data_IF_088023097368
#
_entry.id   IF_088023097368
#
_cell.length_a   1.000
_cell.length_b   1.000
_cell.length_c   1.000
_cell.angle_alpha   90.00
_cell.angle_beta   90.00
_cell.angle_gamma   90.00
#
_symmetry.space_group_name_H-M   'P 1'
#
loop_
_entity.id
_entity.type
_entity.pdbx_description
1 polymer ?
#
# COMPACT_ATOMS: atom_id res chain seq x y z
N UNK A 1 16.46 -4.26 14.66
CA UNK A 1 16.02 -5.74 14.01
C UNK A 1 16.19 -6.38 15.43
N UNK A 2 17.27 -6.92 15.90
CA UNK A 2 17.53 -8.05 16.69
C UNK A 2 16.29 -7.83 18.04
N UNK A 3 16.06 -6.48 18.10
CA UNK A 3 15.03 -6.66 19.50
C UNK A 3 13.12 -6.79 19.27
N UNK A 4 13.18 -6.38 17.86
CA UNK A 4 11.94 -7.18 17.30
C UNK A 4 11.97 -8.63 17.22
N UNK A 5 13.16 -9.71 16.98
CA UNK A 5 13.53 -10.75 16.84
C UNK A 5 12.96 -11.40 18.13
N UNK A 6 13.65 -10.29 19.36
CA UNK A 6 13.12 -11.02 20.89
C UNK A 6 12.28 -11.27 21.02
N UNK A 7 10.88 -10.30 20.78
CA UNK A 7 9.54 -10.57 20.71
C UNK A 7 9.23 -11.72 20.03
N UNK A 8 9.77 -12.71 19.15
CA UNK A 8 8.91 -14.00 18.32
C UNK A 8 8.36 -13.64 17.28
N UNK A 9 8.17 -11.62 16.58
CA UNK A 9 7.91 -11.83 15.40
C UNK A 9 8.38 -12.55 14.27
N UNK A 10 7.60 -13.32 13.36
CA UNK A 10 7.97 -13.93 12.50
C UNK A 10 8.21 -13.28 11.14
N UNK A 11 7.50 -12.05 11.29
CA UNK A 11 7.03 -11.02 9.77
C UNK A 11 7.27 -9.61 10.49
N UNK A 12 7.70 -8.49 9.96
CA UNK A 12 8.03 -7.09 9.36
C UNK A 12 7.22 -6.29 8.64
N UNK A 13 6.24 -5.37 9.10
CA UNK A 13 5.71 -4.41 8.00
C UNK A 13 6.13 -3.13 8.01
N UNK A 14 6.39 -2.82 7.03
CA UNK A 14 6.97 -1.33 6.19
C UNK A 14 6.10 -0.54 5.57
N UNK A 15 6.51 1.07 5.55
CA UNK A 15 5.40 1.80 5.23
C UNK A 15 6.21 2.21 4.26
N UNK A 16 5.52 2.06 2.66
CA UNK A 16 5.96 2.74 1.76
C UNK A 16 5.64 3.71 1.39
N UNK A 17 4.94 4.99 1.58
CA UNK A 17 4.72 6.20 2.48
C UNK A 17 5.73 6.47 2.69
N UNK A 18 6.49 6.04 3.65
CA UNK A 18 7.42 6.75 4.70
C UNK A 18 8.73 6.50 3.95
N UNK A 19 8.72 5.21 3.47
CA UNK A 19 10.52 5.05 2.71
C UNK A 19 10.05 5.78 1.44
N UNK A 20 9.57 5.19 0.72
CA UNK A 20 9.51 6.66 -0.89
C UNK A 20 10.04 8.10 -0.58
N UNK A 21 9.27 8.90 0.06
CA UNK A 21 9.72 10.19 0.61
C UNK A 21 10.98 9.84 1.34
N UNK A 22 11.04 9.41 2.38
CA UNK A 22 12.86 9.28 3.43
C UNK A 22 13.35 7.90 3.89
N UNK A 23 14.07 6.97 3.12
CA UNK A 23 15.68 7.66 2.51
C UNK A 23 15.15 7.65 1.22
N UNK A 24 13.93 7.25 0.51
CA UNK A 24 13.65 7.33 -1.25
C UNK A 24 14.11 6.03 -1.64
N UNK A 25 13.42 5.25 -2.40
CA UNK A 25 13.67 4.29 -2.78
C UNK A 25 14.81 3.91 -4.04
N UNK A 26 15.24 5.25 -4.38
CA UNK A 26 16.70 4.84 -5.06
C UNK A 26 17.85 4.57 -3.78
N UNK A 27 17.94 4.70 -2.89
CA UNK A 27 18.94 4.86 -2.18
C UNK A 27 18.64 3.29 -1.58
N UNK A 28 16.88 2.58 -1.21
CA UNK A 28 16.92 1.48 -0.30
C UNK A 28 17.25 0.40 -1.88
N UNK A 29 16.88 0.89 -3.43
CA UNK A 29 17.55 -0.45 -4.29
C UNK A 29 18.90 -0.41 -4.68
N UNK A 30 19.27 0.19 -4.12
CA UNK A 30 21.23 0.77 -4.19
C UNK A 30 21.58 -0.10 -2.95
N UNK A 31 20.84 -0.13 -1.95
CA UNK A 31 21.38 -1.07 -0.81
C UNK A 31 20.94 -2.68 -0.96
N UNK A 32 20.57 -2.93 -2.54
CA UNK A 32 19.65 -4.42 -2.47
C UNK A 32 18.70 -4.55 -1.53
N UNK A 33 17.33 -3.82 -1.76
CA UNK A 33 16.34 -3.79 -1.02
C UNK A 33 15.96 -3.72 0.59
N UNK A 34 14.94 -3.69 0.84
CA UNK A 34 14.81 -3.57 2.63
C UNK A 34 15.48 -4.39 3.38
N UNK A 35 15.45 -5.61 2.89
CA UNK A 35 16.66 -6.55 3.88
C UNK A 35 17.90 -6.02 3.88
N UNK A 36 18.87 -6.01 2.90
CA UNK A 36 19.86 -5.65 3.72
C UNK A 36 20.05 -4.11 3.96
N UNK A 37 19.44 -3.05 3.29
CA UNK A 37 19.00 -1.90 4.20
C UNK A 37 18.86 -1.87 5.53
N UNK A 38 18.15 -2.93 5.92
CA UNK A 38 18.15 -2.76 7.73
C UNK A 38 18.67 -3.98 8.48
N UNK A 39 19.50 -4.57 7.40
CA UNK A 39 20.13 -5.88 7.72
C UNK A 39 18.98 -6.81 8.53
N UNK A 40 18.41 -7.38 8.02
CA UNK A 40 17.21 -7.79 8.19
C UNK A 40 16.36 -9.24 7.12
N UNK A 41 16.61 -10.65 7.92
CA UNK A 41 16.06 -11.62 7.19
C UNK A 41 14.76 -12.05 7.47
N UNK A 42 13.78 -11.45 8.45
CA UNK A 42 12.74 -11.83 8.23
C UNK A 42 11.84 -11.22 7.20
N UNK A 43 10.56 -12.10 6.94
CA UNK A 43 10.04 -11.82 6.12
C UNK A 43 9.49 -10.37 5.85
N UNK A 44 9.22 -9.37 5.45
CA UNK A 44 9.01 -8.31 5.21
C UNK A 44 7.52 -7.98 4.22
N UNK A 45 6.42 -7.18 4.84
CA UNK A 45 5.08 -6.60 4.12
C UNK A 45 5.40 -5.53 3.32
N UNK A 46 5.01 -4.97 2.65
CA UNK A 46 5.20 -3.31 2.32
C UNK A 46 3.18 -3.42 2.37
N UNK A 47 2.74 -1.89 2.73
CA UNK A 47 1.81 -1.61 2.72
C UNK A 47 1.43 -0.56 1.25
N UNK A 48 0.43 -0.23 0.87
CA UNK A 48 0.57 0.10 -0.17
C UNK A 48 0.86 1.54 -0.32
N UNK A 49 0.80 2.24 0.87
CA UNK A 49 1.28 3.85 1.46
C UNK A 49 -0.32 4.51 1.12
N UNK A 50 -1.40 4.22 0.95
CA UNK A 50 -2.09 4.55 0.58
C UNK A 50 -3.20 5.20 1.68
N UNK A 51 -3.12 4.52 3.10
CA UNK A 51 -3.98 4.98 4.25
C UNK A 51 -3.25 6.24 5.07
N UNK A 52 -1.39 6.01 4.95
CA UNK A 52 -1.03 7.38 5.19
C UNK A 52 -0.84 8.67 4.39
N UNK A 53 -0.97 8.54 3.08
CA UNK A 53 -2.05 9.82 2.35
C UNK A 53 -2.91 10.10 2.60
N UNK A 54 -4.04 9.85 3.05
CA UNK A 54 -5.14 9.81 3.36
C UNK A 54 -5.05 10.54 5.23
N UNK A 55 -3.87 9.63 5.82
CA UNK A 55 -4.23 10.46 7.36
C UNK A 55 -3.09 11.42 7.39
N UNK A 56 -2.23 11.67 6.19
CA UNK A 56 -0.80 12.15 6.86
C UNK A 56 -1.59 13.60 6.32
N UNK A 57 -1.74 13.60 4.67
CA UNK A 57 -1.62 14.98 4.05
C UNK A 57 -2.44 15.44 4.62
N UNK A 58 -2.25 16.70 4.64
CA UNK A 58 -3.30 17.73 4.76
C UNK A 58 -3.99 18.49 3.37
N UNK A 59 -3.53 18.17 2.47
CA UNK A 59 -4.12 18.10 1.05
C UNK A 59 -3.61 17.41 0.06
N UNK A 60 -4.54 16.57 -0.07
CA UNK A 60 -4.81 14.92 -0.88
C UNK A 60 -5.83 15.48 -1.69
N UNK A 61 -6.08 14.43 -2.97
CA UNK A 61 -7.10 14.26 -3.73
C UNK A 61 -6.74 12.93 -4.74
N UNK A 62 -7.94 12.52 -4.18
CA UNK A 62 -8.41 10.99 -4.65
C UNK A 62 -8.54 11.32 -6.18
N UNK A 63 -7.92 10.77 -7.33
CA UNK A 63 -8.54 10.54 -8.43
C UNK A 63 -8.75 9.39 -8.95
N UNK A 64 -9.78 9.02 -9.44
CA UNK A 64 -9.96 7.22 -9.82
C UNK A 64 -8.77 6.52 -10.98
N UNK A 65 -7.74 7.62 -11.64
CA UNK A 65 -7.04 6.92 -13.01
C UNK A 65 -5.39 7.00 -12.58
N UNK A 66 -5.66 8.55 -11.64
CA UNK A 66 -4.42 8.77 -11.09
C UNK A 66 -3.85 8.52 -9.63
N UNK A 67 -4.95 8.06 -9.26
CA UNK A 67 -4.44 7.37 -7.46
C UNK A 67 -4.69 8.64 -6.76
N UNK A 68 -3.74 8.64 -5.58
CA UNK A 68 -3.96 9.82 -4.26
C UNK A 68 -2.82 10.49 -5.34
N UNK A 69 -3.06 11.99 -4.75
CA UNK A 69 -2.15 13.18 -5.45
C UNK A 69 -1.71 13.84 -3.70
N UNK A 70 -1.32 13.95 -3.41
CA UNK A 70 -0.51 14.67 -2.13
C UNK A 70 1.19 15.51 -1.92
N UNK A 71 0.91 16.39 -0.94
CA UNK A 71 2.02 17.26 -1.21
C UNK A 71 2.89 16.43 0.13
N UNK A 72 4.26 15.95 0.44
CA UNK A 72 4.74 15.35 1.43
C UNK A 72 5.15 16.67 2.27
N UNK A 73 4.83 16.33 3.91
CA UNK A 73 4.76 16.94 4.94
C UNK A 73 6.64 16.92 5.34
N UNK A 74 6.90 16.37 4.54
CA UNK A 74 9.17 16.75 4.79
C UNK A 74 9.00 17.91 4.19
N UNK A 75 9.34 17.90 2.99
CA UNK A 75 9.75 18.83 1.81
C UNK A 75 8.49 19.53 1.03
N UNK A 76 7.38 19.35 1.19
CA UNK A 76 5.81 19.77 0.20
C UNK A 76 6.09 19.67 -1.36
N UNK A 77 6.63 18.54 -1.78
CA UNK A 77 7.16 18.08 -3.19
C UNK A 77 5.82 17.45 -3.18
N UNK A 78 5.41 17.32 -4.74
CA UNK A 78 4.20 17.28 -4.97
C UNK A 78 3.98 15.22 -5.76
N UNK A 79 3.62 14.77 -4.62
CA UNK A 79 3.41 13.31 -5.40
C UNK A 79 2.45 12.58 -6.10
N UNK A 80 2.47 11.55 -6.60
CA UNK A 80 1.37 10.93 -7.42
C UNK A 80 1.40 9.68 -6.79
N UNK A 81 0.53 9.04 -6.18
CA UNK A 81 0.51 7.40 -6.30
C UNK A 81 -0.26 6.74 -6.68
N UNK A 82 -0.52 6.37 -7.93
CA UNK A 82 -1.20 5.19 -8.72
C UNK A 82 -0.84 3.71 -8.30
N UNK A 83 -1.69 3.03 -8.48
CA UNK A 83 -1.86 1.75 -7.73
C UNK A 83 -0.45 1.45 -8.60
N UNK A 84 -0.75 1.00 -9.61
CA UNK A 84 1.18 0.83 -10.62
C UNK A 84 2.01 1.30 -9.53
N UNK A 85 2.02 2.47 -9.35
CA UNK A 85 3.37 3.41 -8.68
C UNK A 85 3.71 2.79 -7.76
N UNK A 86 2.59 2.44 -6.94
CA UNK A 86 2.67 1.23 -5.54
C UNK A 86 3.34 0.20 -5.61
N UNK A 87 2.80 -0.13 -6.44
CA UNK A 87 3.13 -1.76 -6.68
C UNK A 87 4.83 -1.34 -7.13
N UNK A 88 5.24 -0.39 -8.32
CA UNK A 88 6.45 -0.42 -8.22
C UNK A 88 7.38 -0.27 -6.96
N UNK A 89 7.07 0.79 -6.27
CA UNK A 89 7.70 1.08 -4.96
C UNK A 89 8.02 0.05 -4.35
N UNK A 90 6.99 -0.92 -3.89
CA UNK A 90 6.79 -1.81 -3.62
C UNK A 90 7.94 -2.94 -3.88
N UNK A 91 7.75 -3.37 -5.06
CA UNK A 91 8.63 -4.25 -5.74
C UNK A 91 9.96 -3.61 -5.51
N UNK A 92 10.44 -2.35 -5.74
CA UNK A 92 11.22 -1.43 -5.50
C UNK A 92 12.32 -1.73 -3.93
N UNK A 93 10.95 -1.69 -3.06
CA UNK A 93 11.52 -2.07 -1.96
C UNK A 93 12.67 -3.31 -1.82
N UNK A 94 11.65 -4.28 -2.66
CA UNK A 94 12.34 -5.56 -2.68
C UNK A 94 11.11 -6.62 -1.03
N UNK A 95 10.21 -6.31 -0.93
CA UNK A 95 9.49 -7.06 0.17
C UNK A 95 8.88 -8.07 -0.48
N UNK A 96 8.90 -9.33 0.56
CA UNK A 96 8.04 -10.99 -0.09
C UNK A 96 6.66 -10.23 -0.34
N UNK A 97 6.31 -9.84 0.59
CA UNK A 97 4.32 -9.28 0.51
C UNK A 97 4.35 -7.89 0.34
N UNK A 98 4.11 -8.21 -1.04
CA UNK A 98 3.26 -6.45 -1.40
C UNK A 98 1.54 -6.11 -1.51
N UNK A 99 1.03 -5.28 -1.07
CA UNK A 99 -0.43 -5.19 -0.86
C UNK A 99 -0.74 -3.79 -1.90
N UNK A 100 -2.03 -4.50 -2.33
CA UNK A 100 -2.78 -3.86 -3.82
C UNK A 100 -3.22 -2.56 -2.75
N UNK A 101 -3.28 -1.63 -4.18
CA UNK A 101 -3.45 -0.13 -3.78
C UNK A 101 -5.22 0.12 -3.73
N UNK A 102 -5.82 0.50 -1.98
CA UNK A 102 -6.94 0.84 -1.59
C UNK A 102 -7.65 2.07 -1.43
N UNK A 103 -8.20 2.67 -1.55
CA UNK A 103 -9.56 3.89 -1.12
C UNK A 103 -9.58 3.57 0.79
N UNK A 104 -9.35 3.99 1.31
CA UNK A 104 -9.42 3.89 2.45
C UNK A 104 -10.44 5.04 2.92
N UNK A 105 -11.75 5.26 3.23
CA UNK A 105 -12.32 6.29 3.53
C UNK A 105 -12.30 6.59 5.16
N UNK A 106 -12.60 8.00 4.85
CA UNK A 106 -12.95 8.54 6.88
C UNK A 106 -14.30 7.49 6.98
N UNK A 107 -14.11 7.28 8.70
CA UNK A 107 -14.78 6.60 9.50
C UNK A 107 -16.40 7.80 9.21
N UNK A 108 -16.99 6.69 8.49
CA UNK A 108 -18.70 6.68 8.10
C UNK A 108 -18.92 5.62 8.18
N UNK A 109 -20.58 5.87 8.33
CA UNK A 109 -21.85 4.88 7.93
C UNK A 109 -22.51 4.90 6.96
N UNK A 110 -22.00 6.05 6.31
CA UNK A 110 -23.23 6.24 4.98
C UNK A 110 -22.84 4.96 3.98
N UNK A 111 -23.74 4.21 3.76
CA UNK A 111 -23.35 2.87 2.66
C UNK A 111 -23.34 3.57 1.43
N UNK A 112 -23.64 4.09 1.02
CA UNK A 112 -23.18 5.15 -0.69
C UNK A 112 -22.09 5.76 -0.79
N UNK A 113 -20.84 5.85 0.21
CA UNK A 113 -19.90 6.73 0.36
C UNK A 113 -18.94 5.28 0.47
N UNK A 114 -19.04 4.44 1.32
CA UNK A 114 -18.60 2.95 1.55
C UNK A 114 -18.24 2.33 0.12
N UNK A 115 -19.49 1.99 -0.20
CA UNK A 115 -20.04 1.25 -1.27
C UNK A 115 -18.91 2.22 -2.39
N UNK A 116 -19.17 3.76 -2.98
CA UNK A 116 -17.90 4.10 -3.59
C UNK A 116 -16.46 3.61 -3.64
N UNK A 117 -16.06 3.89 -2.51
CA UNK A 117 -14.88 3.78 -2.20
C UNK A 117 -14.54 2.59 -2.33
N UNK A 118 -15.51 1.29 -1.95
CA UNK A 118 -14.87 -0.40 -2.18
C UNK A 118 -15.15 -0.53 -3.89
N UNK A 119 -16.14 0.07 -4.64
CA UNK A 119 -15.67 0.58 -5.98
C UNK A 119 -13.97 0.53 -6.56
N UNK A 120 -13.72 1.73 -6.21
CA UNK A 120 -12.84 2.60 -6.22
C UNK A 120 -11.84 1.48 -6.25
N UNK A 121 -11.52 0.90 -4.62
CA UNK A 121 -10.87 0.00 -4.01
C UNK A 121 -10.58 -1.46 -5.26
N UNK A 122 -11.47 -1.80 -5.88
CA UNK A 122 -11.59 -3.22 -6.51
C UNK A 122 -11.11 -2.70 -7.65
N UNK A 123 -11.24 -1.41 -8.64
CA UNK A 123 -10.68 -0.89 -9.50
C UNK A 123 -9.15 -0.78 -10.16
N UNK A 124 -8.67 -0.27 -8.41
CA UNK A 124 -7.73 -0.55 -8.31
C UNK A 124 -6.45 -1.54 -7.98
N UNK A 125 -7.15 -2.48 -7.45
CA UNK A 125 -7.05 -3.91 -7.01
C UNK A 125 -6.49 -4.51 -8.31
N UNK A 126 -7.54 -4.45 -9.11
CA UNK A 126 -7.63 -4.70 -10.90
C UNK A 126 -6.03 -4.32 -11.71
N UNK A 127 -5.75 -2.68 -11.37
CA UNK A 127 -4.49 -2.27 -11.97
C UNK A 127 -3.26 -2.51 -10.89
N UNK A 128 -3.75 -2.87 -9.86
CA UNK A 128 -2.47 -3.71 -8.86
C UNK A 128 -1.67 -4.64 -9.54
N UNK A 129 -2.65 -5.72 -9.46
CA UNK A 129 -2.97 -7.20 -9.80
C UNK A 129 -2.21 -7.10 -11.05
N UNK A 130 -2.11 -6.57 -11.98
CA UNK A 130 -1.59 -6.36 -13.66
C UNK A 130 -0.40 -5.38 -13.14
N UNK A 131 0.20 -4.56 -12.45
CA UNK A 131 1.28 -3.94 -12.48
C UNK A 131 2.01 -5.26 -11.62
N UNK A 132 1.60 -5.68 -10.69
CA UNK A 132 2.58 -6.51 -9.80
C UNK A 132 3.15 -8.28 -11.09
N UNK A 133 1.89 -8.18 -11.83
CA UNK A 133 2.45 -9.40 -13.20
C UNK A 133 2.60 -10.88 -12.47
N UNK A 134 3.67 -11.44 -13.05
CA UNK A 134 4.51 -12.66 -12.37
C UNK A 134 5.51 -12.64 -11.65
N UNK A 135 5.59 -12.83 -10.63
CA UNK A 135 6.64 -12.40 -9.06
C UNK A 135 6.28 -13.73 -8.45
N UNK A 136 7.12 -14.85 -8.88
CA UNK A 136 6.81 -16.37 -8.26
C UNK A 136 7.16 -16.49 -6.71
N UNK A 137 8.23 -15.28 -6.33
CA UNK A 137 8.83 -15.16 -5.25
C UNK A 137 8.30 -13.98 -4.90
N UNK A 138 7.32 -13.36 -4.92
CA UNK A 138 6.56 -12.74 -3.90
C UNK A 138 4.84 -12.69 -3.45
N UNK A 139 4.06 -12.64 -2.95
CA UNK A 139 2.75 -12.90 -3.08
C UNK A 139 2.49 -11.11 -2.98
N UNK A 140 1.42 -10.75 -3.87
CA UNK A 140 -0.12 -9.81 -4.15
C UNK A 140 -1.12 -10.16 -2.41
N UNK A 141 -1.31 -9.37 -1.65
CA UNK A 141 -2.34 -9.65 -0.59
C UNK A 141 -3.42 -8.48 -0.99
N UNK A 142 -4.73 -8.79 -1.27
CA UNK A 142 -6.11 -8.16 -1.37
C UNK A 142 -6.72 -7.63 0.04
N UNK A 143 -6.81 -6.48 -0.14
CA UNK A 143 -7.70 -5.86 1.13
C UNK A 143 -9.38 -5.57 1.02
N UNK A 144 -9.94 -6.11 1.81
CA UNK A 144 -11.16 -6.17 2.07
C UNK A 144 -12.19 -4.97 2.65
N UNK A 145 -12.58 -4.52 2.07
CA UNK A 145 -13.19 -2.75 2.55
C UNK A 145 -14.40 -2.94 2.52
N UNK A 146 -15.50 -2.17 2.60
CA UNK A 146 -16.55 -2.63 3.05
C UNK A 146 -16.78 -1.73 4.08
N UNK A 147 -16.63 -1.79 5.11
CA UNK A 147 -17.02 -0.76 5.92
C UNK A 147 -17.40 -2.22 7.29
N UNK A 148 -19.12 -1.72 7.67
CA UNK A 148 -19.75 -2.90 8.61
C UNK A 148 -20.74 -3.18 7.44
N UNK A 149 -20.58 -3.19 6.54
CA UNK A 149 -21.40 -3.58 5.37
C UNK A 149 -21.48 -4.92 4.70
N UNK A 150 -22.22 -6.32 5.11
CA UNK A 150 -21.73 -7.58 4.80
C UNK A 150 -21.68 -8.00 3.32
N UNK A 151 -23.01 -7.47 2.66
CA UNK A 151 -22.92 -7.38 1.09
C UNK A 151 -21.70 -6.59 0.59
N UNK A 152 -21.25 -5.12 1.02
CA UNK A 152 -20.54 -4.96 0.29
C UNK A 152 -18.83 -5.86 0.38
N UNK A 153 -18.54 -6.24 1.64
CA UNK A 153 -17.96 -7.43 2.28
C UNK A 153 -17.77 -8.19 1.18
N UNK A 154 -18.53 -9.08 0.85
CA UNK A 154 -18.84 -10.17 0.28
C UNK A 154 -18.70 -9.92 -1.34
N UNK A 155 -18.88 -8.41 -1.99
CA UNK A 155 -18.40 -8.42 -3.32
C UNK A 155 -17.48 -8.03 -3.48
N UNK A 156 -16.54 -6.95 -2.56
CA UNK A 156 -15.40 -7.13 -2.66
C UNK A 156 -14.46 -8.80 -2.48
N UNK A 157 -14.38 -9.14 -1.43
CA UNK A 157 -14.05 -10.57 -1.19
C UNK A 157 -14.05 -11.75 -2.70
N UNK A 158 -15.10 -11.29 -3.53
CA UNK A 158 -15.49 -12.14 -5.13
C UNK A 158 -14.37 -11.52 -6.23
N UNK A 159 -14.33 -10.43 -5.96
CA UNK A 159 -14.01 -9.26 -7.15
C UNK A 159 -12.26 -9.62 -6.77
N UNK A 160 -11.53 -9.49 -5.65
CA UNK A 160 -10.06 -9.70 -5.73
C UNK A 160 -9.75 -10.68 -5.52
N UNK A 161 -10.21 -11.85 -5.55
CA UNK A 161 -10.15 -13.34 -5.84
C UNK A 161 -9.96 -14.08 -7.46
#
# INVERSE_FOLDING_TARGET
>A
IDDIKKTGSEIILSNTYHLMIRPGLDRIQSSGGLHQFMNCDLPILTDSGGFQVMSLSKLNKIDREKGAIFNSHIDGKKYYLSPEESIRIQLGLNSDIVMIMDECPKKTNDYDLIKKSMELSLYWAERSKKAFGKNPHKALFGIIQGGLFKDLRKKIFRGIN
#
